data_IF_280390715237
#
_entry.id   IF_280390715237
#
_cell.length_a   1.000
_cell.length_b   1.000
_cell.length_c   1.000
_cell.angle_alpha   90.00
_cell.angle_beta   90.00
_cell.angle_gamma   90.00
#
_symmetry.space_group_name_H-M   'P 1'
#
loop_
_entity.id
_entity.type
_entity.pdbx_description
1 polymer ?
#
# COMPACT_ATOMS: atom_id res chain seq x y z
N UNK A 1 -13.24 -23.13 6.49
CA UNK A 1 -12.96 -22.71 7.79
C UNK A 1 -12.53 -23.54 9.12
N UNK A 2 -14.05 -24.29 9.10
CA UNK A 2 -14.70 -25.38 10.06
C UNK A 2 -13.37 -26.70 10.25
N UNK A 3 -13.27 -27.30 9.25
CA UNK A 3 -12.29 -28.09 9.40
C UNK A 3 -10.69 -27.94 9.82
N UNK A 4 -10.63 -26.13 9.38
CA UNK A 4 -8.63 -26.47 10.05
C UNK A 4 -8.69 -26.12 11.41
N UNK A 5 -10.16 -25.83 12.26
CA UNK A 5 -9.97 -25.37 13.59
C UNK A 5 -9.94 -26.92 14.59
N UNK A 6 -9.98 -27.95 13.96
CA UNK A 6 -9.77 -29.13 14.99
C UNK A 6 -8.62 -30.05 13.98
N UNK A 7 -7.85 -29.29 13.17
CA UNK A 7 -6.82 -30.11 12.58
C UNK A 7 -5.17 -30.21 13.67
N UNK A 8 -4.71 -31.36 13.15
CA UNK A 8 -3.46 -31.51 14.05
C UNK A 8 -2.65 -30.86 13.77
N UNK A 9 -2.25 -29.73 12.75
CA UNK A 9 -1.98 -28.35 12.26
C UNK A 9 -2.32 -27.43 13.46
N UNK A 10 -3.51 -27.07 13.68
CA UNK A 10 -4.30 -25.78 14.64
C UNK A 10 -3.73 -26.68 16.14
N UNK A 11 -3.74 -27.90 16.23
CA UNK A 11 -3.21 -28.51 17.97
C UNK A 11 -1.41 -27.59 18.08
N UNK A 12 -1.12 -28.40 16.71
CA UNK A 12 0.43 -27.93 17.17
C UNK A 12 1.01 -26.54 16.87
N UNK A 13 0.08 -25.85 16.12
CA UNK A 13 0.27 -24.58 15.80
C UNK A 13 -0.10 -23.45 17.13
N UNK A 14 -1.20 -24.12 17.97
CA UNK A 14 -1.67 -23.60 19.57
C UNK A 14 -0.45 -23.44 20.17
N UNK A 15 0.14 -25.14 20.40
CA UNK A 15 1.06 -25.30 21.56
C UNK A 15 2.09 -24.70 20.95
N UNK A 16 3.19 -24.48 19.61
CA UNK A 16 3.78 -23.04 19.43
C UNK A 16 3.81 -22.20 19.74
N UNK A 17 2.78 -21.53 19.77
CA UNK A 17 2.33 -20.07 20.19
C UNK A 17 1.94 -19.99 21.63
N UNK A 18 1.47 -20.81 22.22
CA UNK A 18 1.53 -20.62 23.85
C UNK A 18 2.83 -21.10 24.51
N UNK A 19 3.67 -22.13 23.74
CA UNK A 19 4.91 -22.43 23.98
C UNK A 19 6.23 -21.73 24.33
N UNK A 20 5.80 -21.08 22.67
CA UNK A 20 7.24 -20.55 22.48
C UNK A 20 7.12 -18.99 22.36
N UNK A 21 5.67 -18.53 22.29
CA UNK A 21 5.58 -17.11 21.67
C UNK A 21 3.92 -16.14 23.10
N UNK A 22 4.78 -16.79 24.19
CA UNK A 22 3.55 -16.71 25.59
C UNK A 22 2.06 -16.54 24.66
N UNK A 23 1.97 -17.16 24.33
CA UNK A 23 0.24 -17.39 23.77
C UNK A 23 -0.24 -15.51 23.34
N UNK A 24 0.41 -15.58 21.95
CA UNK A 24 0.40 -14.86 20.72
C UNK A 24 -0.36 -14.78 19.96
N UNK A 25 -1.47 -14.02 20.16
CA UNK A 25 -2.70 -14.21 19.11
C UNK A 25 -2.34 -15.32 17.82
N UNK A 26 -3.26 -16.35 17.32
CA UNK A 26 -3.35 -16.30 16.19
C UNK A 26 -2.84 -15.78 14.50
N UNK A 27 -2.17 -16.04 13.84
CA UNK A 27 -1.63 -15.30 12.71
C UNK A 27 -0.56 -13.94 13.26
N UNK A 28 -0.25 -14.40 13.97
CA UNK A 28 1.00 -13.00 14.24
C UNK A 28 2.46 -13.67 14.21
N UNK A 29 3.50 -13.09 14.34
CA UNK A 29 4.55 -13.52 14.08
C UNK A 29 5.40 -14.61 13.51
N UNK A 30 4.55 -14.82 12.40
CA UNK A 30 4.77 -15.80 11.53
C UNK A 30 6.27 -16.06 11.06
N UNK A 31 7.10 -14.98 10.86
CA UNK A 31 8.47 -15.18 11.02
C UNK A 31 9.32 -15.77 11.76
N UNK A 32 8.63 -15.73 13.07
CA UNK A 32 9.60 -16.17 14.09
C UNK A 32 9.03 -17.58 14.43
N UNK A 33 7.85 -18.24 14.16
CA UNK A 33 7.51 -19.27 13.79
C UNK A 33 8.04 -20.14 12.46
N UNK A 34 7.93 -19.62 11.39
CA UNK A 34 8.63 -20.31 10.29
C UNK A 34 10.11 -20.60 10.31
N UNK A 35 10.94 -19.47 11.38
CA UNK A 35 12.21 -19.50 11.38
C UNK A 35 12.18 -20.99 12.19
N UNK A 36 11.95 -20.82 13.33
CA UNK A 36 11.52 -22.30 14.23
C UNK A 36 11.27 -23.57 13.43
N UNK A 37 10.39 -23.62 12.40
CA UNK A 37 9.69 -24.72 12.20
C UNK A 37 11.03 -25.08 10.96
N UNK A 38 11.73 -24.57 10.40
CA UNK A 38 13.00 -24.77 9.52
C UNK A 38 13.82 -25.13 10.48
N UNK A 39 14.50 -24.54 11.45
CA UNK A 39 15.36 -24.88 12.43
C UNK A 39 15.22 -26.82 13.33
N UNK A 40 13.99 -27.18 13.19
CA UNK A 40 13.43 -28.39 13.53
C UNK A 40 13.18 -29.38 12.56
N UNK A 41 12.36 -29.06 11.04
CA UNK A 41 12.17 -29.97 10.02
C UNK A 41 12.52 -29.31 8.85
N UNK A 42 13.56 -28.58 8.92
CA UNK A 42 14.67 -28.39 7.78
C UNK A 42 13.65 -27.54 7.09
N UNK A 43 14.22 -26.58 5.56
CA UNK A 43 13.44 -26.30 4.66
C UNK A 43 12.35 -26.91 4.36
N UNK A 44 11.97 -27.67 3.85
CA UNK A 44 11.06 -28.65 3.63
C UNK A 44 9.85 -29.24 4.27
N UNK A 45 9.29 -27.52 4.98
CA UNK A 45 8.16 -28.32 5.31
C UNK A 45 6.71 -28.67 4.74
N UNK A 46 6.08 -29.55 6.10
CA UNK A 46 4.94 -29.89 5.26
C UNK A 46 3.90 -28.82 5.38
N UNK A 47 3.53 -28.84 4.35
CA UNK A 47 2.33 -27.95 3.54
C UNK A 47 1.03 -28.18 4.46
N UNK A 48 0.54 -28.88 4.49
CA UNK A 48 -0.36 -28.41 5.73
C UNK A 48 -0.06 -27.61 6.76
N UNK A 49 0.96 -28.16 7.59
CA UNK A 49 1.16 -26.64 8.55
C UNK A 49 1.47 -24.84 7.86
N UNK A 50 1.87 -25.07 6.14
CA UNK A 50 2.30 -23.98 5.61
C UNK A 50 0.44 -23.40 5.23
N UNK A 51 -0.33 -24.04 4.50
CA UNK A 51 -1.36 -23.88 4.75
C UNK A 51 -2.59 -23.51 6.00
N UNK A 52 -2.14 -24.27 7.16
CA UNK A 52 -2.75 -23.47 8.30
C UNK A 52 -2.47 -22.04 8.65
N UNK A 53 -1.22 -22.05 8.70
CA UNK A 53 -0.14 -20.80 9.10
C UNK A 53 -1.02 -19.44 7.82
N UNK A 54 -0.41 -19.52 7.02
CA UNK A 54 -1.25 -18.62 6.07
C UNK A 54 -2.91 -18.14 5.88
N UNK A 55 -3.15 -19.33 6.43
CA UNK A 55 -5.38 -19.06 6.29
C UNK A 55 -5.65 -18.45 7.19
N UNK A 56 -4.52 -18.54 8.51
CA UNK A 56 -4.61 -17.96 9.98
C UNK A 56 -4.40 -16.43 9.55
N UNK A 57 -3.33 -15.82 9.17
CA UNK A 57 -2.68 -14.78 8.85
C UNK A 57 -3.89 -13.93 8.43
N UNK A 58 -3.19 -12.39 8.86
CA UNK A 58 -4.13 -11.22 8.15
C UNK A 58 -4.24 -11.03 6.26
N UNK A 59 -5.93 -11.25 5.88
CA UNK A 59 -5.52 -10.78 4.55
C UNK A 59 -4.79 -9.92 3.92
N UNK A 60 -4.16 -10.64 2.40
CA UNK A 60 -3.16 -9.50 1.75
C UNK A 60 -4.82 -8.82 0.49
N UNK A 61 -4.01 -7.37 0.24
CA UNK A 61 -4.40 -7.27 -1.16
C UNK A 61 -4.35 -8.18 -2.49
N UNK A 62 -4.98 -8.78 -3.01
CA UNK A 62 -5.35 -9.86 -3.81
C UNK A 62 -4.50 -10.68 -3.20
N UNK A 63 -4.39 -11.35 -1.72
CA UNK A 63 -4.88 -12.69 -1.10
C UNK A 63 -2.89 -13.21 -1.21
N UNK A 64 -2.49 -14.08 -0.70
CA UNK A 64 -1.32 -14.88 -0.77
C UNK A 64 -1.35 -15.33 -2.03
N UNK A 65 0.37 -15.22 -2.78
CA UNK A 65 0.42 -15.73 -4.34
C UNK A 65 0.62 -17.03 -4.27
N UNK A 66 -0.32 -17.26 -5.34
CA UNK A 66 0.24 -19.14 -5.84
C UNK A 66 0.96 -18.64 -7.11
N UNK A 67 1.34 -20.07 -7.55
CA UNK A 67 1.62 -20.35 -8.74
C UNK A 67 1.32 -19.84 -9.96
N UNK A 68 0.10 -19.72 -10.15
CA UNK A 68 -0.84 -18.72 -11.34
C UNK A 68 -0.25 -17.34 -10.95
N UNK A 69 0.07 -16.67 -10.00
CA UNK A 69 0.17 -15.55 -9.87
C UNK A 69 1.57 -15.41 -10.25
N UNK A 70 2.34 -16.09 -10.59
CA UNK A 70 3.70 -15.82 -11.19
C UNK A 70 4.00 -15.18 -12.37
N UNK A 71 3.03 -15.74 -13.52
CA UNK A 71 2.97 -15.18 -14.79
C UNK A 71 1.90 -13.35 -15.19
N UNK A 72 1.40 -13.32 -14.36
CA UNK A 72 0.31 -12.36 -14.45
C UNK A 72 1.71 -11.25 -13.51
N UNK A 73 2.22 -11.68 -12.66
CA UNK A 73 3.14 -10.21 -11.87
C UNK A 73 4.10 -10.37 -12.38
N UNK A 74 4.84 -10.73 -13.76
CA UNK A 74 5.91 -10.66 -14.44
C UNK A 74 5.50 -9.85 -15.67
N UNK A 75 3.96 -10.14 -15.97
CA UNK A 75 3.64 -9.45 -17.09
C UNK A 75 3.43 -7.97 -16.96
N UNK A 76 2.81 -7.56 -15.12
CA UNK A 76 2.67 -6.54 -14.84
C UNK A 76 3.86 -5.38 -14.72
N UNK A 77 4.94 -6.07 -14.07
CA UNK A 77 6.14 -5.64 -13.86
C UNK A 77 6.77 -4.72 -15.21
N UNK A 78 6.63 -6.19 -16.63
CA UNK A 78 6.97 -5.91 -17.39
C UNK A 78 6.46 -4.54 -18.02
N UNK A 79 4.87 -4.25 -17.97
CA UNK A 79 3.95 -3.36 -18.18
C UNK A 79 4.31 -1.69 -17.69
N UNK A 80 4.81 -1.63 -16.30
CA UNK A 80 5.03 -0.78 -15.51
C UNK A 80 6.81 -0.38 -15.93
N UNK A 81 7.21 -1.18 -16.66
CA UNK A 81 8.59 -0.67 -17.02
C UNK A 81 8.41 -0.03 -18.17
N UNK A 82 7.62 -0.73 -18.80
CA UNK A 82 7.33 0.46 -20.16
C UNK A 82 6.60 1.42 -19.99
N UNK A 83 5.83 1.40 -19.31
CA UNK A 83 5.40 2.90 -18.80
C UNK A 83 6.15 3.54 -18.22
N UNK A 84 7.42 3.23 -17.04
CA UNK A 84 8.84 3.77 -16.80
C UNK A 84 9.23 4.90 -17.73
N UNK A 85 10.04 3.84 -18.78
CA UNK A 85 10.82 4.51 -19.95
C UNK A 85 9.57 5.63 -20.84
N UNK A 86 8.69 5.31 -21.22
CA UNK A 86 7.58 6.26 -21.67
C UNK A 86 7.44 7.75 -20.61
N UNK A 87 7.28 7.50 -19.73
CA UNK A 87 7.52 9.12 -18.38
C UNK A 87 8.97 9.40 -18.46
N UNK A 88 10.09 8.54 -18.53
CA UNK A 88 11.03 9.25 -18.76
C UNK A 88 11.94 9.76 -19.70
N UNK A 89 10.90 9.48 -20.96
CA UNK A 89 11.24 9.68 -22.11
C UNK A 89 10.41 11.09 -22.19
N UNK A 90 8.91 11.15 -21.85
CA UNK A 90 8.44 12.53 -22.08
C UNK A 90 9.06 13.54 -21.26
N UNK A 91 9.57 13.41 -20.00
CA UNK A 91 10.61 14.06 -19.73
C UNK A 91 11.80 14.99 -19.21
N UNK A 92 12.44 13.76 -20.38
CA UNK A 92 13.65 14.54 -20.80
C UNK A 92 12.96 15.38 -21.94
N UNK A 93 12.60 15.00 -22.60
CA UNK A 93 11.61 16.02 -24.21
C UNK A 93 11.34 16.96 -23.37
N UNK A 94 10.82 16.75 -22.10
CA UNK A 94 9.84 18.24 -21.48
C UNK A 94 11.14 19.07 -21.15
N UNK A 95 11.69 18.89 -20.39
CA UNK A 95 13.03 19.14 -19.72
C UNK A 95 13.34 19.95 -21.31
N UNK A 96 14.19 19.44 -21.97
CA UNK A 96 15.14 19.76 -22.99
C UNK A 96 14.65 20.50 -23.28
N UNK A 97 13.11 21.00 -23.59
CA UNK A 97 12.60 22.15 -24.39
C UNK A 97 12.59 23.22 -23.16
N UNK A 98 13.24 22.95 -22.36
CA UNK A 98 12.58 24.28 -20.71
C UNK A 98 11.30 24.16 -19.96
N UNK A 99 10.34 23.25 -20.74
CA UNK A 99 9.51 22.66 -19.38
C UNK A 99 9.35 22.07 -18.49
N UNK A 100 9.41 22.85 -17.45
CA UNK A 100 9.46 21.57 -16.67
C UNK A 100 8.40 21.60 -15.48
N UNK A 101 8.16 20.19 -16.35
CA UNK A 101 6.93 19.80 -15.11
C UNK A 101 7.13 18.55 -14.37
N UNK A 102 7.90 18.57 -12.97
CA UNK A 102 8.01 17.77 -11.96
C UNK A 102 7.45 16.55 -11.47
N UNK A 103 6.30 17.11 -11.45
CA UNK A 103 4.97 16.50 -11.36
C UNK A 103 5.08 14.31 -11.79
N UNK A 104 5.35 14.74 -13.29
CA UNK A 104 6.11 13.46 -14.06
C UNK A 104 6.80 12.66 -13.32
N UNK A 105 7.56 12.94 -12.30
CA UNK A 105 8.26 12.24 -11.60
C UNK A 105 7.70 11.09 -10.53
N UNK A 106 6.77 11.64 -10.23
CA UNK A 106 6.00 10.51 -9.37
C UNK A 106 5.18 10.09 -10.24
N UNK A 107 4.63 9.68 -11.86
CA UNK A 107 4.48 8.85 -12.59
C UNK A 107 6.05 7.94 -12.93
N UNK A 108 6.75 7.93 -12.50
CA UNK A 108 8.28 7.16 -12.84
C UNK A 108 7.99 6.38 -11.88
N UNK A 109 8.33 7.37 -10.52
CA UNK A 109 8.57 6.88 -9.46
C UNK A 109 7.16 5.60 -8.95
N UNK A 110 6.10 6.26 -9.25
CA UNK A 110 4.88 5.00 -8.96
C UNK A 110 5.27 3.74 -9.93
N UNK A 111 5.72 3.98 -11.13
CA UNK A 111 6.11 3.06 -12.30
C UNK A 111 6.91 1.51 -11.55
N UNK A 112 7.87 2.60 -11.18
CA UNK A 112 9.68 2.01 -10.45
C UNK A 112 9.42 1.02 -9.48
N UNK A 113 8.19 1.56 -8.53
CA UNK A 113 7.75 1.07 -7.26
C UNK A 113 6.87 -0.26 -7.75
N UNK A 114 6.21 -0.28 -8.51
CA UNK A 114 5.12 -1.63 -9.06
C UNK A 114 5.74 -2.17 -9.66
N UNK A 115 7.34 -2.04 -10.27
CA UNK A 115 8.33 -2.88 -10.95
C UNK A 115 8.74 -3.71 -9.88
N UNK A 116 9.36 -3.10 -9.04
CA UNK A 116 9.91 -3.75 -7.92
C UNK A 116 8.78 -4.78 -7.35
N UNK A 117 7.54 -4.08 -6.86
CA UNK A 117 6.40 -4.82 -5.97
C UNK A 117 6.45 -6.72 -6.69
N UNK A 118 6.20 -5.67 -8.29
CA UNK A 118 5.23 -7.27 -9.13
C UNK A 118 6.57 -8.44 -9.60
N UNK A 119 7.73 -7.86 -8.88
CA UNK A 119 8.84 -8.42 -9.44
C UNK A 119 8.99 -9.46 -8.07
N UNK A 120 9.52 -8.94 -6.68
CA UNK A 120 9.19 -9.53 -5.61
C UNK A 120 7.85 -10.83 -5.34
N UNK A 121 6.83 -9.86 -5.91
CA UNK A 121 5.53 -10.85 -5.49
C UNK A 121 5.41 -12.22 -6.72
N UNK A 122 6.04 -12.05 -7.94
CA UNK A 122 6.55 -13.10 -8.73
C UNK A 122 7.42 -14.03 -8.00
N UNK A 123 8.30 -13.50 -7.32
CA UNK A 123 9.13 -14.21 -6.55
C UNK A 123 8.56 -15.16 -4.99
N UNK A 124 7.95 -14.75 -4.73
CA UNK A 124 7.06 -15.57 -3.14
C UNK A 124 6.00 -15.93 -4.00
N UNK A 125 5.25 -15.88 -5.44
CA UNK A 125 4.75 -16.75 -5.93
C UNK A 125 5.09 -17.79 -6.10
N UNK A 126 7.18 -18.25 -6.13
CA UNK A 126 7.61 -19.03 -6.31
C UNK A 126 7.70 -19.94 -5.26
N UNK A 127 7.46 -19.55 -3.79
CA UNK A 127 7.70 -20.03 -2.66
C UNK A 127 6.89 -19.60 -1.35
N UNK A 128 5.53 -19.54 -1.05
CA UNK A 128 5.31 -18.71 -0.12
C UNK A 128 5.57 -18.32 0.95
N UNK A 129 7.51 -19.48 1.68
CA UNK A 129 7.42 -19.67 2.74
C UNK A 129 8.47 -18.43 3.09
N UNK A 130 8.59 -17.54 1.63
CA UNK A 130 9.59 -16.16 1.26
C UNK A 130 8.69 -14.78 1.94
N UNK A 131 8.32 -14.90 3.33
CA UNK A 131 7.91 -14.18 3.73
C UNK A 131 7.81 -12.84 3.83
N UNK A 132 9.53 -12.63 4.38
CA UNK A 132 9.94 -11.27 3.95
C UNK A 132 10.09 -10.40 2.53
N UNK A 133 9.84 -10.95 1.81
CA UNK A 133 9.63 -10.38 0.05
C UNK A 133 8.27 -10.54 0.19
N UNK A 134 7.51 -11.45 0.25
CA UNK A 134 6.25 -10.93 0.48
C UNK A 134 6.29 -9.50 1.09
N UNK A 135 6.45 -9.17 2.19
CA UNK A 135 5.65 -7.95 3.10
C UNK A 135 6.32 -6.83 2.21
N UNK A 136 7.47 -7.16 1.57
CA UNK A 136 8.28 -6.02 0.82
C UNK A 136 7.45 -5.61 0.07
N UNK A 137 7.10 -6.55 -0.57
CA UNK A 137 6.57 -7.00 -2.23
C UNK A 137 5.26 -6.18 -2.18
N UNK A 138 4.36 -6.36 -0.52
CA UNK A 138 3.07 -5.45 -0.37
C UNK A 138 3.67 -3.96 -0.18
N UNK A 139 4.03 -3.77 0.83
CA UNK A 139 4.59 -2.20 0.77
C UNK A 139 5.04 -1.67 -0.67
N UNK A 140 5.85 -2.46 -1.52
CA UNK A 140 6.01 -1.85 -2.79
C UNK A 140 4.93 -1.76 -3.66
N UNK A 141 3.90 -2.37 -3.41
CA UNK A 141 2.73 -2.51 -3.97
C UNK A 141 1.50 -1.17 -3.87
N UNK A 142 0.92 -0.86 -2.13
CA UNK A 142 0.39 -0.62 -1.43
C UNK A 142 1.15 1.18 -1.49
N UNK A 143 1.93 1.51 -1.01
CA UNK A 143 2.52 2.93 -1.15
C UNK A 143 2.22 3.47 -2.27
N UNK A 144 2.90 2.97 -3.50
CA UNK A 144 2.82 4.37 -4.76
C UNK A 144 1.21 4.74 -4.98
N UNK A 145 0.42 3.74 -4.60
CA UNK A 145 -1.71 3.68 -4.72
C UNK A 145 -1.41 5.17 -3.86
N UNK A 146 -1.24 5.12 -2.87
CA UNK A 146 -1.77 6.19 -2.24
C UNK A 146 -0.62 7.89 -2.80
N UNK A 147 0.37 7.29 -3.31
CA UNK A 147 1.12 8.32 -4.04
C UNK A 147 0.15 9.26 -4.89
N UNK A 148 -0.10 8.16 -6.11
CA UNK A 148 -0.61 8.95 -6.86
C UNK A 148 -2.15 9.34 -6.81
N UNK A 149 -2.65 9.09 -5.79
CA UNK A 149 -3.86 10.12 -5.09
C UNK A 149 -3.23 11.16 -4.82
N UNK A 150 -2.25 11.13 -4.03
CA UNK A 150 -1.77 12.03 -3.73
C UNK A 150 -1.08 13.47 -4.66
N UNK A 151 -0.83 12.78 -6.05
CA UNK A 151 -0.61 13.29 -7.72
C UNK A 151 -1.80 13.96 -8.10
N UNK A 152 -2.93 13.46 -7.87
CA UNK A 152 -4.12 13.83 -8.41
C UNK A 152 -5.09 15.16 -7.42
N UNK A 153 -4.58 14.90 -6.05
CA UNK A 153 -5.15 16.12 -5.40
C UNK A 153 -4.07 17.34 -6.00
N UNK A 154 -2.61 17.51 -6.08
CA UNK A 154 -2.01 18.24 -6.39
C UNK A 154 -2.33 19.31 -7.75
N UNK A 155 -2.70 17.93 -8.90
CA UNK A 155 -3.13 18.60 -9.54
C UNK A 155 -4.64 18.88 -9.97
N UNK A 156 -6.05 18.96 -8.87
CA UNK A 156 -7.38 19.48 -8.55
C UNK A 156 -6.65 20.68 -7.72
N UNK A 157 -5.77 20.64 -7.17
CA UNK A 157 -5.33 22.33 -6.19
C UNK A 157 -5.01 22.97 -7.53
N UNK A 158 -4.45 22.32 -8.26
CA UNK A 158 -3.66 23.45 -9.47
C UNK A 158 -4.86 23.96 -9.99
N UNK A 159 -5.81 23.23 -10.73
CA UNK A 159 -6.98 23.41 -11.83
C UNK A 159 -7.90 23.84 -10.81
N UNK A 160 -7.99 23.54 -9.17
CA UNK A 160 -8.90 24.79 -8.55
C UNK A 160 -8.54 25.94 -8.44
N UNK A 161 -6.93 26.25 -8.32
CA UNK A 161 -6.24 27.52 -8.00
C UNK A 161 -6.36 28.76 -9.25
N UNK A 162 -6.48 28.15 -10.59
CA UNK A 162 -6.34 28.69 -11.67
C UNK A 162 -7.83 28.93 -11.82
N UNK A 163 -8.64 28.01 -11.55
CA UNK A 163 -10.43 28.63 -12.12
C UNK A 163 -11.01 29.76 -11.19
N UNK A 164 -10.67 29.70 -9.59
CA UNK A 164 -10.69 30.20 -8.57
C UNK A 164 -9.81 31.21 -7.85
N UNK A 165 -8.25 32.12 -8.48
CA UNK A 165 -7.51 32.35 -7.78
C UNK A 165 -7.91 33.15 -6.32
N UNK A 166 -9.11 33.88 -6.76
CA UNK A 166 -9.18 34.46 -5.29
C UNK A 166 -9.51 33.70 -3.83
N UNK A 167 -10.37 31.93 -5.00
CA UNK A 167 -10.23 31.31 -3.33
C UNK A 167 -9.10 30.15 -3.20
N UNK A 168 -8.49 29.67 -4.46
CA UNK A 168 -7.03 29.04 -4.06
C UNK A 168 -5.98 29.91 -3.62
N UNK A 169 -5.82 30.98 -3.29
CA UNK A 169 -4.83 31.87 -3.20
C UNK A 169 -4.85 32.57 -1.32
N UNK A 170 -6.18 31.69 -0.83
CA UNK A 170 -6.56 32.34 0.36
C UNK A 170 -5.58 31.01 1.66
N UNK A 171 -5.20 31.78 2.51
CA UNK A 171 -3.94 31.14 3.21
C UNK A 171 -4.63 30.30 4.25
N UNK A 172 -5.75 30.12 4.54
CA UNK A 172 -7.13 29.28 4.96
C UNK A 172 -6.76 28.08 4.03
N UNK A 173 -7.04 27.45 2.49
CA UNK A 173 -6.75 26.77 1.72
C UNK A 173 -5.22 26.17 1.81
N UNK A 174 -4.64 26.87 1.24
CA UNK A 174 -2.94 26.59 1.49
C UNK A 174 -2.53 25.92 2.85
N UNK A 175 -3.13 26.32 4.22
CA UNK A 175 -2.86 25.53 5.16
C UNK A 175 -3.66 24.14 5.17
N UNK A 176 -4.74 24.51 4.65
CA UNK A 176 -5.71 22.98 4.74
C UNK A 176 -5.01 22.30 3.51
N UNK A 177 -4.24 22.28 2.31
CA UNK A 177 -3.74 21.96 1.83
C UNK A 177 -2.54 21.18 2.54
N UNK A 178 -1.59 22.32 2.73
CA UNK A 178 -0.48 21.56 3.54
C UNK A 178 -0.59 20.49 4.55
N UNK A 179 -1.62 20.52 5.39
CA UNK A 179 -1.73 19.53 6.25
C UNK A 179 -2.09 18.90 6.10
N UNK A 180 -2.77 18.04 4.76
CA UNK A 180 -3.53 17.09 4.21
C UNK A 180 -2.27 16.35 3.62
N UNK A 181 -1.55 17.25 2.84
CA UNK A 181 -0.32 16.46 2.35
C UNK A 181 0.89 15.61 3.68
N UNK A 182 1.12 16.59 4.69
CA UNK A 182 1.68 15.73 5.92
C UNK A 182 0.95 14.97 6.24
N UNK A 183 0.04 14.87 6.60
CA UNK A 183 -0.73 14.12 7.37
C UNK A 183 -1.31 12.48 6.68
N UNK A 184 -0.99 12.66 4.78
CA UNK A 184 -0.84 11.80 3.81
C UNK A 184 0.56 10.93 4.36
N UNK A 185 1.65 12.02 4.57
CA UNK A 185 2.75 11.30 4.94
C UNK A 185 3.18 10.38 6.00
N UNK A 186 2.27 10.84 7.14
CA UNK A 186 2.05 9.94 8.47
C UNK A 186 1.34 9.11 8.16
N UNK A 187 0.06 9.03 7.48
CA UNK A 187 -1.06 7.98 7.04
C UNK A 187 -0.38 6.52 6.72
N UNK A 188 0.58 7.19 5.32
CA UNK A 188 1.43 5.75 4.75
C UNK A 188 2.84 5.27 5.68
N UNK A 189 3.34 6.02 6.34
CA UNK A 189 4.09 5.59 7.75
C UNK A 189 3.40 4.69 8.38
N UNK A 190 1.90 4.87 8.86
CA UNK A 190 1.26 3.98 9.72
C UNK A 190 0.53 2.68 9.10
N UNK A 191 0.33 3.40 7.77
CA UNK A 191 -0.32 2.45 7.08
C UNK A 191 1.11 0.69 6.64
N UNK A 192 2.31 1.11 6.27
CA UNK A 192 3.50 0.36 6.41
C UNK A 192 3.53 -0.43 7.82
N UNK A 193 3.46 0.44 8.85
CA UNK A 193 4.17 -0.12 9.71
C UNK A 193 2.71 -1.36 10.08
N UNK A 194 1.62 -0.89 10.29
CA UNK A 194 0.43 -1.84 10.56
C UNK A 194 0.39 -3.26 9.19
N UNK A 195 1.30 -3.12 8.10
CA UNK A 195 1.15 -4.27 7.48
C UNK A 195 2.16 -4.69 7.71
N UNK A 196 3.37 -4.37 8.24
CA UNK A 196 4.57 -5.42 8.59
C UNK A 196 4.45 -5.88 9.64
N UNK A 197 3.59 -5.11 11.16
CA UNK A 197 4.43 -5.82 12.56
C UNK A 197 3.60 -6.74 12.83
N UNK A 198 2.69 -7.17 12.47
CA UNK A 198 1.58 -8.09 12.79
C UNK A 198 1.93 -9.52 12.44
N UNK A 199 2.74 -9.40 10.99
CA UNK A 199 3.75 -10.02 10.49
C UNK A 199 5.29 -10.64 11.20
N UNK A 200 5.87 -9.58 11.58
CA UNK A 200 7.19 -9.63 12.12
C UNK A 200 7.07 -9.76 13.66
N UNK A 201 6.15 -10.08 14.34
CA UNK A 201 6.16 -9.73 15.42
C UNK A 201 4.99 -10.53 16.10
N UNK A 202 5.02 -11.37 17.40
CA UNK A 202 4.43 -11.72 18.02
C UNK A 202 3.29 -10.56 18.81
N UNK A 203 2.10 -10.89 18.61
CA UNK A 203 1.57 -10.32 19.25
C UNK A 203 0.18 -10.60 20.18
N UNK A 204 -0.57 -9.88 21.28
CA UNK A 204 -1.29 -10.05 21.93
C UNK A 204 -2.46 -9.91 21.71
N UNK A 205 -3.50 -10.61 21.87
CA UNK A 205 -4.73 -10.36 20.92
C UNK A 205 -5.29 -9.10 20.86
N UNK A 206 -5.19 -8.39 22.05
CA UNK A 206 -5.61 -6.93 22.02
C UNK A 206 -5.21 -6.21 21.02
N UNK A 207 -3.26 -6.52 21.11
CA UNK A 207 -2.50 -5.34 20.15
C UNK A 207 -3.06 -5.66 18.68
N UNK A 208 -3.01 -7.21 18.39
CA UNK A 208 -3.44 -7.56 17.33
C UNK A 208 -4.87 -6.43 16.77
N UNK A 209 -5.77 -6.71 17.54
CA UNK A 209 -7.03 -6.06 16.89
C UNK A 209 -6.65 -4.29 17.06
N UNK A 210 -6.02 -3.80 18.10
CA UNK A 210 -5.60 -2.79 17.73
C UNK A 210 -5.10 -2.38 16.16
N UNK A 211 -4.17 -3.30 15.90
CA UNK A 211 -3.50 -3.10 14.44
C UNK A 211 -4.56 -3.26 13.13
N UNK A 212 -5.66 -4.35 13.38
CA UNK A 212 -6.97 -4.64 12.54
C UNK A 212 -7.40 -3.53 12.39
N UNK A 213 -7.34 -2.78 12.97
CA UNK A 213 -8.76 -1.29 13.60
C UNK A 213 -7.61 -0.16 12.65
N UNK A 214 -6.37 -0.37 12.90
CA UNK A 214 -5.61 0.70 12.21
C UNK A 214 -5.30 1.07 11.03
N UNK A 215 -5.36 -0.30 10.03
CA UNK A 215 -5.63 -0.44 9.00
C UNK A 215 -6.81 -0.18 8.39
N UNK A 216 -7.96 -0.60 8.86
CA UNK A 216 -9.18 -0.12 8.61
C UNK A 216 -9.64 1.41 8.52
N UNK A 217 -8.97 1.88 9.75
CA UNK A 217 -8.72 3.84 9.80
C UNK A 217 -8.33 4.32 8.92
N UNK A 218 -7.24 3.43 8.27
CA UNK A 218 -6.22 4.13 7.31
C UNK A 218 -6.63 4.06 5.94
N UNK A 219 -7.64 2.76 5.67
CA UNK A 219 -7.86 2.47 4.53
C UNK A 219 -9.03 3.41 3.87
N UNK A 220 -10.39 4.14 5.64
CA UNK A 220 -10.87 4.91 5.23
C UNK A 220 -10.64 6.33 5.14
N UNK A 221 -9.82 6.59 5.78
CA UNK A 221 -8.82 7.51 5.32
C UNK A 221 -8.46 8.04 3.76
N UNK A 222 -7.94 6.69 3.17
CA UNK A 222 -7.22 7.20 1.84
C UNK A 222 -8.74 7.11 0.77
N UNK A 223 -9.33 6.50 1.02
CA UNK A 223 -10.89 6.68 0.62
C UNK A 223 -11.82 8.34 0.63
N UNK A 224 -11.37 9.05 2.00
CA UNK A 224 -11.81 9.80 2.12
C UNK A 224 -10.43 11.33 1.36
N UNK A 225 -9.35 11.17 1.61
CA UNK A 225 -8.50 11.45 1.03
C UNK A 225 -9.06 12.14 -0.73
N UNK A 226 -9.12 10.69 -1.17
CA UNK A 226 -9.26 10.74 -2.84
C UNK A 226 -10.46 11.16 -3.17
N UNK A 227 -11.76 11.39 -2.36
CA UNK A 227 -13.09 11.71 -2.38
C UNK A 227 -12.08 13.04 -2.29
N UNK A 228 -11.60 13.93 -1.28
CA UNK A 228 -11.00 15.16 -1.83
C UNK A 228 -10.94 16.18 -2.90
N UNK A 229 -9.67 15.01 -3.35
CA UNK A 229 -9.25 15.16 -4.87
C UNK A 229 -10.30 15.10 -5.75
N UNK A 230 -11.57 14.43 -5.68
CA UNK A 230 -12.69 14.62 -6.81
C UNK A 230 -14.01 15.70 -6.19
N UNK A 231 -13.92 16.24 -4.87
CA UNK A 231 -14.33 17.09 -4.39
C UNK A 231 -13.84 18.25 -5.00
N UNK A 232 -12.55 18.92 -4.68
CA UNK A 232 -12.10 20.34 -5.34
C UNK A 232 -11.90 20.19 -6.91
N UNK A 233 -11.99 19.11 -7.74
CA UNK A 233 -12.76 19.19 -8.97
C UNK A 233 -14.22 19.55 -9.44
N UNK A 234 -14.95 18.88 -8.44
CA UNK A 234 -16.28 19.43 -8.68
C UNK A 234 -16.57 20.80 -8.36
N UNK A 235 -15.91 21.15 -7.16
CA UNK A 235 -16.03 22.65 -6.92
C UNK A 235 -15.37 23.58 -7.61
N UNK A 236 -14.51 23.03 -8.89
CA UNK A 236 -13.89 24.31 -9.18
C UNK A 236 -14.39 24.40 -10.69
N UNK A 237 -15.94 23.13 -10.94
CA UNK A 237 -16.59 23.68 -12.33
C UNK A 237 -17.80 23.97 -11.56
N UNK A 238 -18.30 24.19 -10.14
CA UNK A 238 -19.73 24.14 -9.82
C UNK A 238 -19.91 25.51 -9.07
N UNK A 239 -18.92 26.27 -8.70
CA UNK A 239 -18.91 27.78 -7.81
C UNK A 239 -18.38 28.35 -8.52
N UNK A 240 -18.76 29.16 -9.41
CA UNK A 240 -18.65 30.37 -10.40
C UNK A 240 -19.16 31.60 -9.25
N UNK A 241 -17.51 31.87 -8.69
CA UNK A 241 -17.41 32.80 -7.60
C UNK A 241 -17.38 34.23 -8.56
N UNK A 242 -18.47 35.46 -8.60
CA UNK A 242 -18.87 36.64 -8.70
C UNK A 242 -17.68 37.43 -8.92
N UNK A 243 -16.88 37.77 -8.21
CA UNK A 243 -14.92 37.75 -7.99
C UNK A 243 -14.29 37.56 -8.97
N UNK A 244 -14.48 36.40 -9.41
CA UNK A 244 -13.48 35.27 -10.33
C UNK A 244 -13.89 35.81 -12.23
N UNK A 245 -15.05 36.17 -12.22
CA UNK A 245 -15.78 36.46 -13.52
C UNK A 245 -15.26 38.16 -14.18
N UNK A 246 -15.34 38.97 -12.98
CA UNK A 246 -15.27 40.31 -12.90
C UNK A 246 -13.50 40.29 -13.38
N UNK A 247 -12.78 39.25 -13.46
CA UNK A 247 -11.48 39.39 -13.78
C UNK A 247 -11.33 39.15 -15.52
N UNK A 248 -12.40 38.48 -16.11
CA UNK A 248 -12.61 37.87 -17.34
C UNK A 248 -12.94 39.10 -18.22
N UNK A 249 -13.78 40.02 -18.20
CA UNK A 249 -14.56 40.95 -18.19
C UNK A 249 -13.74 42.70 -18.14
#
# INVERSE_FOLDING_TARGET
MVQLLYSPAHGMGKLVTETLFDGSAEGTGVNGILSWGRNIMGYNLPPVLIDYFITTQNNLFGEYPTHEDYAPSIAFAVIFGVLMIIHIIVFIINTSRGHYFYLSLVWIFYCMMKIIGFSLRAHWATDITYIIQGIVSEVFLIVPAIVIVSANLILAQRLFTWRHPVGGSRWLFWNFMMTTYAFVLILIAVTIAASAIPYLYPLSYSAYRNWIHTVQFTAFMVILYSLTSASLIGLSFWLPTKKDELRYT
#
